data_IF_186065525150
#
_entry.id   IF_186065525150
#
_cell.length_a   1.000
_cell.length_b   1.000
_cell.length_c   1.000
_cell.angle_alpha   90.00
_cell.angle_beta   90.00
_cell.angle_gamma   90.00
#
_symmetry.space_group_name_H-M   'P 1'
#
loop_
_entity.id
_entity.type
_entity.pdbx_description
1 polymer ?
#
# COMPACT_ATOMS: atom_id res chain seq x y z
N UNK A 1 -0.45 30.03 36.07
CA UNK A 1 0.20 30.30 34.68
C UNK A 1 -0.67 29.91 34.04
N UNK A 2 -1.28 31.28 33.08
CA UNK A 2 -2.15 30.54 32.05
C UNK A 2 -0.86 30.36 30.99
N UNK A 3 -1.52 29.55 30.13
CA UNK A 3 -1.15 28.58 28.95
C UNK A 3 -0.69 30.31 27.65
N UNK A 4 -1.22 31.00 27.78
CA UNK A 4 -1.00 32.28 27.13
C UNK A 4 0.08 33.24 27.79
N UNK A 5 0.24 32.79 28.91
CA UNK A 5 1.32 33.96 29.58
C UNK A 5 2.59 33.53 29.16
N UNK A 6 2.74 32.35 29.31
CA UNK A 6 4.16 31.73 28.56
C UNK A 6 4.44 31.74 27.49
N UNK A 7 3.66 32.18 26.20
CA UNK A 7 4.04 32.71 25.53
C UNK A 7 4.48 33.94 24.89
N UNK A 8 3.62 34.80 25.66
CA UNK A 8 4.10 36.45 26.25
C UNK A 8 5.39 36.50 26.49
N UNK A 9 5.49 35.69 27.73
CA UNK A 9 7.15 35.68 28.29
C UNK A 9 8.28 35.70 27.26
N UNK A 10 8.22 33.98 26.61
CA UNK A 10 8.73 34.10 25.52
C UNK A 10 8.86 35.13 23.77
N UNK A 11 7.55 36.08 23.86
CA UNK A 11 7.86 36.84 22.89
C UNK A 11 8.71 38.18 23.02
N UNK A 12 8.79 38.49 24.83
CA UNK A 12 9.40 39.73 25.37
C UNK A 12 10.64 39.19 25.14
N UNK A 13 11.13 37.59 25.32
CA UNK A 13 12.59 37.38 24.90
C UNK A 13 13.15 37.39 23.48
N UNK A 14 12.36 37.75 22.76
CA UNK A 14 12.67 37.99 21.25
C UNK A 14 13.21 36.42 20.17
N UNK A 15 12.53 35.08 20.67
CA UNK A 15 12.93 33.99 20.28
C UNK A 15 11.53 33.42 19.62
N UNK A 16 11.31 33.41 18.49
CA UNK A 16 10.53 33.57 17.51
C UNK A 16 10.61 31.74 17.49
N UNK A 17 11.77 31.05 17.77
CA UNK A 17 11.71 29.64 17.58
C UNK A 17 11.08 28.96 18.94
N UNK A 18 10.89 29.63 20.02
CA UNK A 18 11.08 29.14 21.40
C UNK A 18 9.43 28.92 21.21
N UNK A 19 8.49 30.43 20.96
CA UNK A 19 7.23 30.48 20.67
C UNK A 19 6.82 29.37 20.09
N UNK A 20 7.01 29.12 18.73
CA UNK A 20 6.91 28.17 17.64
C UNK A 20 6.81 26.82 18.73
N UNK A 21 7.97 26.12 19.52
CA UNK A 21 8.22 25.08 19.93
C UNK A 21 6.94 24.94 21.33
N UNK A 22 6.89 26.52 21.73
CA UNK A 22 5.79 26.18 23.68
C UNK A 22 4.68 26.01 22.63
N UNK A 23 4.03 26.22 21.37
CA UNK A 23 2.67 26.49 20.73
C UNK A 23 2.93 24.61 20.28
N UNK A 24 4.00 23.94 19.73
CA UNK A 24 3.64 22.67 19.33
C UNK A 24 3.48 21.83 20.53
N UNK A 25 3.96 22.07 21.55
CA UNK A 25 4.32 21.54 22.67
C UNK A 25 2.27 21.24 23.44
N UNK A 26 1.97 22.72 23.41
CA UNK A 26 0.80 22.44 23.71
C UNK A 26 -0.23 22.27 23.03
N UNK A 27 -0.32 21.93 21.47
CA UNK A 27 -0.91 21.65 20.75
C UNK A 27 -1.41 20.35 20.86
N UNK A 28 -0.05 19.24 21.55
CA UNK A 28 -0.29 17.93 21.35
C UNK A 28 -0.76 17.62 22.73
N UNK A 29 -1.30 19.11 23.37
CA UNK A 29 -1.79 18.87 24.94
C UNK A 29 -3.53 18.76 25.02
N UNK A 30 -3.78 20.09 24.27
CA UNK A 30 -4.91 20.39 24.10
C UNK A 30 -5.04 20.37 22.40
N UNK A 31 -5.71 19.27 22.08
CA UNK A 31 -6.45 18.50 20.87
C UNK A 31 -7.76 19.34 19.86
N UNK A 32 -7.73 19.83 19.19
CA UNK A 32 -9.61 20.52 18.58
C UNK A 32 -10.50 19.76 18.45
N UNK A 33 -10.28 18.43 19.27
CA UNK A 33 -11.44 16.98 19.10
C UNK A 33 -11.82 17.68 21.02
N UNK A 34 -10.96 17.81 21.84
CA UNK A 34 -11.54 18.10 22.81
C UNK A 34 -12.05 19.14 23.63
N UNK A 35 -11.45 20.72 23.13
CA UNK A 35 -11.96 21.57 23.74
C UNK A 35 -11.95 22.75 22.06
N UNK A 36 -12.77 22.96 21.56
CA UNK A 36 -12.35 24.23 20.47
C UNK A 36 -12.28 25.29 20.88
N UNK A 37 -13.49 25.92 22.03
CA UNK A 37 -12.80 27.35 22.61
C UNK A 37 -11.38 27.81 23.51
N UNK A 38 -10.97 26.66 24.14
CA UNK A 38 -9.77 26.68 24.54
C UNK A 38 -8.66 26.58 23.56
N UNK A 39 -8.84 26.00 22.31
CA UNK A 39 -8.23 26.12 21.37
C UNK A 39 -7.89 27.54 20.82
N UNK A 40 -8.95 27.76 20.42
CA UNK A 40 -9.20 29.45 19.58
C UNK A 40 -8.61 30.61 20.78
N UNK A 41 -8.44 30.30 21.40
CA UNK A 41 -8.18 31.32 22.64
C UNK A 41 -6.30 31.30 23.08
N UNK A 42 -5.78 29.38 22.84
CA UNK A 42 -4.72 29.23 22.23
C UNK A 42 -4.06 29.97 21.09
N UNK A 43 -4.64 29.41 20.01
CA UNK A 43 -4.34 30.48 18.83
C UNK A 43 -4.29 31.59 18.91
N UNK A 44 -4.99 32.55 19.10
CA UNK A 44 -5.16 34.16 19.68
C UNK A 44 -3.83 34.37 20.33
N UNK A 45 -3.45 33.98 21.27
CA UNK A 45 -2.47 34.11 22.15
C UNK A 45 -0.98 34.26 21.39
N UNK A 46 -1.07 32.64 20.44
CA UNK A 46 0.40 32.39 19.67
C UNK A 46 0.30 33.79 18.56
N UNK A 47 -0.80 34.01 18.07
CA UNK A 47 -0.31 34.88 16.94
C UNK A 47 -0.39 36.18 17.75
N UNK A 48 -0.25 36.56 18.37
CA UNK A 48 -0.42 37.77 19.23
C UNK A 48 1.01 37.97 19.90
N UNK A 49 1.61 36.22 20.22
CA UNK A 49 3.13 36.33 20.93
C UNK A 49 3.84 36.91 19.49
N UNK A 50 3.88 35.90 18.06
CA UNK A 50 4.22 36.03 17.17
C UNK A 50 4.50 37.35 16.35
N UNK A 51 3.50 38.27 16.54
CA UNK A 51 3.27 40.12 15.82
C UNK A 51 3.76 40.88 17.09
N UNK A 52 4.30 40.60 18.06
CA UNK A 52 4.71 41.22 19.48
C UNK A 52 6.73 40.53 18.70
N UNK A 53 6.99 39.54 18.50
CA UNK A 53 8.27 39.32 18.76
C UNK A 53 9.14 39.54 16.85
N UNK A 54 7.84 39.99 16.04
CA UNK A 54 8.20 40.26 14.67
C UNK A 54 8.25 41.92 15.01
N UNK A 55 7.66 43.02 15.90
CA UNK A 55 7.50 44.41 16.37
C UNK A 55 9.06 44.49 16.61
N UNK A 56 9.21 44.09 17.80
CA UNK A 56 10.54 44.35 18.23
C UNK A 56 12.39 43.46 17.36
N UNK A 57 11.72 42.68 16.60
CA UNK A 57 13.02 42.61 15.86
C UNK A 57 13.11 43.59 14.42
N UNK A 58 11.93 44.69 13.93
CA UNK A 58 11.88 45.57 13.39
C UNK A 58 12.60 46.95 14.18
N UNK A 59 12.02 46.97 14.80
CA UNK A 59 12.72 48.16 16.49
C UNK A 59 14.00 48.47 16.10
N UNK A 60 14.52 46.92 16.37
CA UNK A 60 15.79 46.43 16.68
C UNK A 60 16.56 46.45 15.37
N UNK A 61 16.01 46.99 14.00
CA UNK A 61 16.51 46.91 12.50
C UNK A 61 16.93 48.66 12.57
N UNK A 62 15.78 49.63 12.96
CA UNK A 62 16.24 51.01 13.33
C UNK A 62 16.82 51.77 13.47
N UNK A 63 17.61 51.09 14.75
CA UNK A 63 18.49 51.66 15.75
C UNK A 63 20.04 51.85 15.31
N UNK A 64 20.38 51.34 14.08
CA UNK A 64 21.82 51.10 13.79
C UNK A 64 22.02 52.01 12.73
N UNK A 65 21.78 52.94 12.06
CA UNK A 65 22.29 54.01 10.86
C UNK A 65 23.24 54.77 11.75
N UNK A 66 24.96 54.65 11.86
CA UNK A 66 25.71 55.50 11.97
C UNK A 66 26.37 55.55 10.61
N UNK A 67 26.32 57.00 10.27
CA UNK A 67 27.00 57.33 9.09
C UNK A 67 28.58 57.07 8.97
N UNK A 68 29.07 56.71 7.83
CA UNK A 68 30.65 56.72 7.64
C UNK A 68 31.12 58.16 7.78
N UNK A 69 32.40 58.13 8.11
CA UNK A 69 33.36 59.04 7.91
C UNK A 69 34.31 58.78 8.47
N UNK A 70 35.54 59.21 7.93
CA UNK A 70 36.98 59.47 8.12
C UNK A 70 38.09 58.49 8.66
N UNK A 71 38.77 58.15 7.73
CA UNK A 71 40.13 58.23 7.78
C UNK A 71 40.89 58.36 9.18
N UNK A 72 41.62 58.17 10.24
CA UNK A 72 43.08 58.79 10.49
C UNK A 72 43.54 57.57 11.89
N UNK A 73 44.64 57.62 11.51
CA UNK A 73 45.56 57.42 12.99
C UNK A 73 46.09 55.95 13.46
N UNK A 74 47.48 55.93 13.19
CA UNK A 74 48.18 54.87 14.32
C UNK A 74 47.52 54.85 16.07
N UNK A 75 48.05 53.30 16.75
CA UNK A 75 49.19 53.65 17.59
C UNK A 75 48.70 51.51 17.98
N UNK A 76 49.83 51.66 18.36
CA UNK A 76 50.28 49.78 18.56
C UNK A 76 49.38 49.65 19.80
N UNK A 77 49.00 48.36 19.94
CA UNK A 77 49.20 47.54 21.63
C UNK A 77 49.11 46.34 21.14
N UNK A 78 50.51 45.85 21.15
CA UNK A 78 50.98 44.56 21.48
C UNK A 78 50.08 43.40 22.69
N UNK A 79 48.98 42.69 22.05
CA UNK A 79 48.11 41.67 22.60
C UNK A 79 49.63 40.34 22.48
N UNK A 80 49.82 39.32 23.06
CA UNK A 80 50.64 37.94 22.59
C UNK A 80 49.09 37.32 22.20
N UNK A 81 49.01 37.36 20.62
CA UNK A 81 47.87 36.17 20.00
C UNK A 81 48.80 35.03 20.14
N UNK A 82 48.08 34.03 21.15
CA UNK A 82 48.28 32.51 21.59
C UNK A 82 47.89 32.34 20.08
N UNK A 83 49.31 31.95 19.34
CA UNK A 83 48.67 30.68 18.39
C UNK A 83 48.54 29.21 18.73
N UNK A 84 46.88 29.24 18.83
CA UNK A 84 46.77 28.03 19.35
C UNK A 84 47.13 27.25 17.79
N UNK A 85 48.18 26.69 17.49
CA UNK A 85 48.89 25.57 16.74
C UNK A 85 47.06 24.94 16.03
N UNK A 86 47.31 25.52 14.95
CA UNK A 86 45.72 24.45 14.08
C UNK A 86 46.31 23.56 14.12
N UNK A 87 45.78 22.92 14.91
CA UNK A 87 46.01 20.90 14.96
C UNK A 87 45.05 20.70 13.65
N UNK A 88 45.40 20.34 13.01
CA UNK A 88 44.53 20.33 11.70
C UNK A 88 43.84 18.91 12.28
N UNK A 89 42.61 19.25 12.59
CA UNK A 89 41.68 18.19 12.69
C UNK A 89 41.63 17.16 11.73
N UNK A 90 41.56 15.94 11.26
CA UNK A 90 41.24 15.22 10.43
C UNK A 90 40.27 15.73 9.51
N UNK A 91 40.44 15.95 8.19
CA UNK A 91 39.81 16.24 7.17
C UNK A 91 38.85 14.96 6.96
N UNK A 92 37.85 14.49 8.09
CA UNK A 92 37.53 13.48 7.64
C UNK A 92 36.29 13.62 6.38
N UNK A 93 36.47 12.79 5.30
CA UNK A 93 35.67 13.10 4.34
C UNK A 93 34.34 12.44 4.35
N UNK A 94 33.21 13.20 4.18
CA UNK A 94 31.50 13.07 4.25
C UNK A 94 31.11 11.97 3.72
N UNK A 95 31.76 11.36 2.76
CA UNK A 95 31.55 10.19 1.59
C UNK A 95 32.12 9.44 2.35
N UNK A 96 33.45 9.26 2.71
CA UNK A 96 34.20 8.45 3.36
C UNK A 96 33.45 7.31 4.71
N UNK A 97 32.97 8.53 5.57
CA UNK A 97 32.53 8.25 6.66
C UNK A 97 30.68 7.85 6.29
N UNK A 98 30.49 8.11 5.21
CA UNK A 98 28.93 7.61 4.99
C UNK A 98 28.88 6.12 4.28
N UNK A 99 29.88 6.00 3.56
CA UNK A 99 30.13 4.76 3.15
C UNK A 99 30.42 3.58 4.41
N UNK A 100 31.55 3.92 5.47
CA UNK A 100 31.31 3.11 6.55
C UNK A 100 30.63 2.88 7.20
N UNK A 101 29.52 4.00 7.36
CA UNK A 101 28.01 3.82 8.24
C UNK A 101 27.31 2.51 7.36
N UNK A 102 27.25 2.89 5.99
CA UNK A 102 26.29 2.00 5.15
C UNK A 102 27.08 0.01 4.94
N UNK A 103 28.35 0.45 5.14
CA UNK A 103 29.28 -0.97 5.33
C UNK A 103 28.95 -1.59 6.98
N UNK A 104 29.10 -0.48 7.82
CA UNK A 104 28.48 -0.93 8.94
C UNK A 104 27.24 -1.66 9.22
N UNK A 105 26.22 -1.30 8.94
CA UNK A 105 24.69 -1.50 8.90
C UNK A 105 24.24 -2.62 7.79
N UNK A 106 25.20 -3.26 7.03
CA UNK A 106 25.34 -4.25 6.47
C UNK A 106 25.77 -5.77 7.09
N UNK A 107 26.34 -5.12 8.18
CA UNK A 107 27.05 -6.43 9.01
C UNK A 107 26.26 -6.27 10.52
N UNK A 108 26.22 -5.22 10.77
CA UNK A 108 25.79 -5.07 12.47
C UNK A 108 24.34 -4.95 12.13
N UNK A 109 23.53 -5.21 13.74
CA UNK A 109 22.24 -5.35 13.88
C UNK A 109 22.03 -3.93 13.87
N UNK A 110 20.57 -3.38 13.62
CA UNK A 110 20.02 -2.31 13.55
C UNK A 110 20.43 -0.89 15.16
N UNK A 111 20.89 -1.65 16.28
CA UNK A 111 20.65 -1.10 17.51
C UNK A 111 22.08 -1.19 17.75
N UNK A 112 23.11 -2.28 16.90
CA UNK A 112 24.68 -1.66 16.91
C UNK A 112 24.76 -0.29 16.08
N UNK A 113 24.10 -0.28 15.08
CA UNK A 113 24.10 1.28 14.57
C UNK A 113 23.66 2.36 15.33
N UNK A 114 22.37 2.57 15.70
CA UNK A 114 21.96 3.42 16.56
C UNK A 114 23.39 3.61 17.73
N UNK A 115 23.88 3.00 18.08
CA UNK A 115 24.83 3.19 19.34
C UNK A 115 26.06 3.83 18.63
N UNK A 116 26.68 3.46 17.80
CA UNK A 116 27.80 3.84 16.51
C UNK A 116 27.48 5.02 16.06
N UNK A 117 26.26 5.45 15.50
CA UNK A 117 25.75 6.78 15.62
C UNK A 117 25.46 7.88 16.58
N UNK A 118 25.27 7.67 17.15
CA UNK A 118 25.19 7.99 18.77
C UNK A 118 26.44 8.50 19.38
N UNK A 119 27.09 7.64 19.55
CA UNK A 119 28.67 8.01 19.81
C UNK A 119 29.71 8.67 18.60
N UNK A 120 29.56 8.68 17.43
CA UNK A 120 30.01 9.54 16.18
C UNK A 120 29.34 11.05 16.35
N UNK A 121 28.06 11.03 16.95
CA UNK A 121 26.84 12.14 17.09
C UNK A 121 27.85 13.50 17.71
N UNK A 122 28.16 12.30 18.84
CA UNK A 122 28.89 13.58 20.20
C UNK A 122 30.13 14.32 19.38
N UNK A 123 31.11 13.39 18.49
CA UNK A 123 32.47 14.03 17.77
C UNK A 123 32.16 15.33 16.75
N UNK A 124 30.84 15.25 16.45
CA UNK A 124 30.58 15.66 14.77
C UNK A 124 30.11 17.28 14.93
N UNK A 125 30.86 18.52 14.42
CA UNK A 125 30.17 19.23 13.99
C UNK A 125 28.35 19.76 13.08
N UNK A 126 27.59 20.07 13.87
CA UNK A 126 26.18 19.97 13.08
C UNK A 126 26.25 20.69 11.63
N UNK A 127 27.60 21.34 11.01
CA UNK A 127 27.41 21.91 9.44
C UNK A 127 28.13 19.85 8.78
N UNK A 128 29.19 19.31 10.02
CA UNK A 128 29.63 17.78 9.67
C UNK A 128 28.48 16.88 9.31
N UNK A 129 27.60 16.62 10.49
CA UNK A 129 26.48 16.05 10.45
C UNK A 129 25.80 16.06 8.94
N UNK A 130 25.38 17.53 8.73
CA UNK A 130 24.57 17.33 7.53
C UNK A 130 25.06 17.05 6.23
N UNK A 131 26.68 17.41 6.17
CA UNK A 131 27.15 17.26 4.96
C UNK A 131 27.54 15.45 4.92
N UNK A 132 27.68 14.87 5.47
CA UNK A 132 27.49 13.56 6.06
C UNK A 132 25.90 12.49 5.78
N UNK A 133 25.14 13.24 6.18
CA UNK A 133 23.67 13.12 6.04
C UNK A 133 23.18 13.13 4.19
N UNK A 134 23.64 13.87 3.78
CA UNK A 134 23.66 14.07 2.28
C UNK A 134 24.08 13.32 1.59
N UNK A 135 25.75 12.78 1.39
CA UNK A 135 26.47 12.11 0.99
C UNK A 135 25.96 10.46 1.01
N UNK A 136 25.16 10.74 2.51
CA UNK A 136 24.58 8.93 2.90
C UNK A 136 23.30 9.03 1.80
N UNK A 137 22.74 9.89 2.07
CA UNK A 137 21.75 9.61 1.19
C UNK A 137 21.58 9.48 -0.58
N UNK A 138 22.28 10.59 -1.15
CA UNK A 138 22.95 10.17 -2.46
C UNK A 138 23.82 8.79 -2.56
N UNK A 139 24.70 8.44 -1.84
CA UNK A 139 24.69 7.06 -1.69
C UNK A 139 23.80 6.12 -1.46
N UNK A 140 22.56 5.82 -0.73
CA UNK A 140 21.68 5.27 -0.91
C UNK A 140 20.89 5.32 -2.05
N UNK A 141 20.91 6.32 -2.45
CA UNK A 141 19.49 5.91 -3.70
C UNK A 141 20.44 5.83 -4.63
N UNK A 142 21.72 5.82 -5.38
CA UNK A 142 22.84 5.06 -6.41
C UNK A 142 22.57 3.54 -6.77
N UNK A 143 23.58 3.05 -5.25
CA UNK A 143 24.02 1.96 -4.78
C UNK A 143 22.91 1.07 -4.35
N UNK A 144 21.63 1.54 -4.10
CA UNK A 144 20.41 1.10 -3.32
C UNK A 144 20.96 -0.47 -2.14
N UNK A 145 21.77 -0.15 -1.26
CA UNK A 145 22.27 -1.21 -0.19
C UNK A 145 21.05 -1.70 0.08
N UNK A 146 21.38 -2.95 0.54
CA UNK A 146 20.42 -3.93 1.14
C UNK A 146 20.10 -3.70 2.80
N UNK A 147 19.32 -2.88 2.93
CA UNK A 147 19.08 -2.05 4.23
C UNK A 147 17.61 -2.76 4.62
N UNK A 148 17.13 -2.87 5.96
CA UNK A 148 16.48 -3.80 6.46
C UNK A 148 15.33 -2.22 6.59
N UNK A 149 14.02 -2.39 7.20
CA UNK A 149 13.43 -1.18 7.56
C UNK A 149 13.79 -0.56 9.14
N UNK A 150 14.19 -1.43 10.09
CA UNK A 150 14.83 -1.26 10.90
C UNK A 150 16.37 -0.39 10.84
N UNK A 151 17.16 -0.52 10.21
CA UNK A 151 18.37 0.03 9.92
C UNK A 151 17.67 0.95 9.26
N UNK A 152 17.34 1.19 8.37
CA UNK A 152 16.88 2.92 7.58
C UNK A 152 15.94 3.42 8.54
N UNK A 153 15.31 3.32 9.42
CA UNK A 153 14.54 3.80 10.63
C UNK A 153 15.61 4.36 11.41
N UNK A 154 16.69 3.79 11.95
CA UNK A 154 17.77 3.96 12.78
C UNK A 154 18.40 5.39 11.99
N UNK A 155 18.11 5.47 10.90
CA UNK A 155 19.04 6.15 9.51
C UNK A 155 18.26 7.79 10.21
N UNK A 156 17.30 7.56 9.25
CA UNK A 156 16.51 8.25 9.29
C UNK A 156 16.44 9.01 11.04
N UNK A 157 16.13 8.75 12.07
CA UNK A 157 16.31 8.72 12.71
C UNK A 157 18.05 9.63 13.81
N UNK A 158 19.09 8.84 13.34
CA UNK A 158 20.16 9.62 13.55
C UNK A 158 20.21 10.59 12.58
N UNK A 159 19.93 11.03 11.77
CA UNK A 159 19.87 12.21 10.89
C UNK A 159 18.48 13.27 10.93
N UNK A 160 17.96 13.00 11.62
CA UNK A 160 16.41 14.25 11.58
C UNK A 160 15.98 14.07 10.42
N UNK A 161 16.06 12.77 9.43
CA UNK A 161 15.44 13.22 8.16
C UNK A 161 14.22 13.22 8.11
N UNK A 162 12.93 13.15 8.77
CA UNK A 162 11.69 13.01 9.32
C UNK A 162 11.52 14.74 9.77
N UNK A 163 12.29 15.52 9.90
CA UNK A 163 12.21 16.70 10.27
C UNK A 163 11.66 17.49 8.93
N UNK A 164 10.37 18.16 9.05
CA UNK A 164 10.13 19.17 7.96
C UNK A 164 10.99 20.37 7.40
N UNK A 165 11.47 20.95 8.47
CA UNK A 165 12.78 21.96 8.35
C UNK A 165 13.68 21.33 7.43
N UNK A 166 14.12 20.19 6.69
CA UNK A 166 14.71 20.01 5.85
C UNK A 166 14.72 20.32 4.79
N UNK A 167 13.75 20.31 4.35
CA UNK A 167 13.29 20.56 2.82
C UNK A 167 13.30 19.53 1.80
N UNK A 168 13.39 18.36 2.42
CA UNK A 168 13.68 16.73 1.99
C UNK A 168 11.85 16.53 1.02
N UNK A 169 11.91 15.76 0.23
CA UNK A 169 11.05 15.27 -0.27
C UNK A 169 10.43 13.97 -0.16
N UNK A 170 8.94 14.24 1.22
CA UNK A 170 8.93 12.59 1.76
C UNK A 170 8.54 11.68 0.82
N UNK A 171 8.07 11.65 -0.41
CA UNK A 171 7.75 10.62 -1.42
C UNK A 171 8.97 10.40 -1.58
N UNK A 172 10.13 11.00 -2.35
CA UNK A 172 11.40 10.56 -2.84
C UNK A 172 12.22 9.57 -1.57
N UNK A 173 11.96 10.50 -0.24
CA UNK A 173 13.14 9.35 1.00
C UNK A 173 12.18 8.21 1.00
N UNK A 174 10.88 8.19 0.82
CA UNK A 174 10.24 6.78 1.19
C UNK A 174 10.79 5.79 -0.47
N UNK A 175 10.09 6.29 -1.64
CA UNK A 175 11.30 5.55 -3.07
C UNK A 175 12.49 5.05 -2.63
N UNK A 176 13.42 6.06 -1.63
CA UNK A 176 14.61 5.69 -1.14
C UNK A 176 14.38 4.27 -0.51
N UNK A 177 13.80 4.64 0.79
CA UNK A 177 14.02 3.49 1.80
C UNK A 177 13.54 1.95 0.99
N UNK A 178 12.40 2.08 0.24
CA UNK A 178 11.81 0.98 -0.14
C UNK A 178 12.26 0.25 -0.99
N UNK A 179 13.26 0.86 -1.79
CA UNK A 179 14.67 0.59 -2.90
C UNK A 179 15.44 -0.33 -2.32
N UNK A 180 16.15 0.36 -0.94
CA UNK A 180 16.99 -0.26 -0.15
C UNK A 180 16.38 -1.94 0.45
N UNK A 181 15.07 -1.69 1.16
CA UNK A 181 14.41 -2.32 1.46
C UNK A 181 14.26 -3.81 0.66
N UNK A 182 13.54 -3.56 -0.57
CA UNK A 182 14.01 -4.26 -1.42
C UNK A 182 15.05 -5.37 -1.62
N UNK A 183 16.13 -4.50 -1.93
CA UNK A 183 16.89 -4.87 -1.94
C UNK A 183 17.34 -6.22 -0.83
N UNK A 184 17.28 -5.39 0.47
CA UNK A 184 17.11 -6.59 1.46
C UNK A 184 16.43 -7.97 1.69
N UNK A 185 15.15 -7.30 0.71
CA UNK A 185 13.96 -8.55 0.50
C UNK A 185 14.79 -9.40 0.07
N UNK A 186 15.89 -9.41 -0.80
CA UNK A 186 16.65 -10.42 -1.90
C UNK A 186 17.49 -11.56 -1.60
N UNK A 187 17.74 -10.84 -0.21
CA UNK A 187 19.22 -11.82 0.36
C UNK A 187 18.16 -13.19 0.86
N UNK A 188 19.03 -14.05 1.25
CA UNK A 188 19.12 -15.04 1.87
C UNK A 188 18.48 -15.00 3.49
N UNK A 189 19.11 -14.41 4.10
CA UNK A 189 18.68 -13.73 5.66
C UNK A 189 17.25 -13.12 5.89
N UNK A 190 16.53 -12.19 4.97
CA UNK A 190 15.36 -11.83 5.03
C UNK A 190 14.29 -12.83 4.44
N UNK A 191 14.46 -13.94 3.94
CA UNK A 191 13.21 -14.85 3.70
C UNK A 191 12.49 -15.27 5.00
N UNK A 192 12.69 -14.90 5.98
CA UNK A 192 11.38 -15.57 7.12
C UNK A 192 10.58 -14.45 6.81
N UNK A 193 11.44 -13.19 6.80
CA UNK A 193 10.47 -11.61 6.81
C UNK A 193 9.51 -11.32 5.52
N UNK A 194 10.20 -11.92 4.47
CA UNK A 194 9.67 -12.12 3.19
C UNK A 194 8.33 -13.07 3.50
N UNK A 195 8.90 -14.22 3.25
CA UNK A 195 7.36 -15.21 3.95
C UNK A 195 6.47 -14.66 4.85
N UNK A 196 6.22 -14.17 5.65
CA UNK A 196 5.85 -12.99 6.67
C UNK A 196 5.07 -12.36 5.89
N UNK A 197 5.46 -11.42 4.94
CA UNK A 197 4.74 -10.51 4.35
C UNK A 197 4.14 -11.10 3.07
N UNK A 198 4.49 -12.16 2.43
CA UNK A 198 3.73 -12.99 1.54
C UNK A 198 2.66 -13.62 2.29
N UNK A 199 2.47 -14.24 3.33
CA UNK A 199 1.74 -14.76 3.74
C UNK A 199 0.28 -13.47 4.33
N UNK A 200 1.18 -12.49 4.55
CA UNK A 200 -0.14 -11.30 4.37
C UNK A 200 -1.13 -10.89 3.45
N UNK A 201 0.10 -10.96 1.72
CA UNK A 201 -0.89 -10.87 0.63
C UNK A 201 -1.51 -12.17 0.41
N UNK A 202 -0.82 -13.19 0.83
CA UNK A 202 -1.72 -14.30 0.09
C UNK A 202 -2.48 -15.93 1.13
N UNK A 203 -2.85 -16.25 0.45
CA UNK A 203 -3.80 -17.51 1.62
C UNK A 203 -3.39 -18.23 1.35
N UNK A 204 -1.89 -18.70 0.57
CA UNK A 204 -0.70 -19.77 0.89
C UNK A 204 -0.07 -19.97 1.17
N UNK A 205 0.70 -20.90 2.48
CA UNK A 205 2.15 -21.01 2.82
C UNK A 205 3.07 -21.63 2.08
N UNK A 206 4.06 -21.05 1.48
CA UNK A 206 5.44 -21.39 0.93
C UNK A 206 6.18 -21.57 2.15
N UNK A 207 6.56 -22.82 2.04
CA UNK A 207 8.28 -23.57 2.84
C UNK A 207 9.24 -22.51 2.25
N UNK A 208 10.42 -22.67 3.77
CA UNK A 208 11.69 -21.78 3.40
C UNK A 208 12.16 -22.18 1.45
N UNK A 209 12.19 -23.60 1.50
CA UNK A 209 12.50 -23.94 0.36
C UNK A 209 12.06 -23.07 -1.01
N UNK A 210 10.80 -23.30 -1.00
CA UNK A 210 10.05 -22.85 -2.12
C UNK A 210 10.06 -21.19 -2.03
N UNK A 211 10.05 -20.29 -1.31
CA UNK A 211 10.24 -19.58 -1.52
C UNK A 211 11.41 -18.58 -1.61
N UNK A 212 12.69 -19.56 -1.58
CA UNK A 212 14.19 -19.45 -2.28
C UNK A 212 14.05 -19.98 -4.13
N UNK A 213 13.58 -20.70 -4.06
CA UNK A 213 13.12 -21.03 -5.36
C UNK A 213 12.58 -20.25 -6.24
N UNK A 214 11.11 -19.51 -5.65
CA UNK A 214 10.94 -18.56 -6.17
C UNK A 214 11.51 -17.24 -6.23
N UNK A 215 12.15 -16.92 -5.60
CA UNK A 215 13.06 -16.10 -5.92
C UNK A 215 14.16 -16.02 -7.08
N UNK A 216 14.98 -17.54 -6.62
CA UNK A 216 15.93 -17.38 -7.34
C UNK A 216 15.78 -17.53 -9.31
N UNK A 217 14.05 -17.94 -9.24
CA UNK A 217 13.15 -17.69 -10.36
C UNK A 217 12.89 -16.73 -11.14
N UNK A 218 12.87 -15.30 -10.68
CA UNK A 218 13.05 -13.82 -10.81
C UNK A 218 14.24 -13.52 -11.10
N UNK A 219 15.47 -14.15 -10.50
CA UNK A 219 16.85 -13.83 -10.53
C UNK A 219 17.16 -14.28 -11.53
N UNK A 220 17.21 -15.44 -11.94
CA UNK A 220 17.77 -16.44 -13.60
C UNK A 220 17.06 -15.63 -14.18
N UNK A 221 18.09 -15.34 -15.17
CA UNK A 221 18.12 -14.86 -16.61
C UNK A 221 17.32 -16.00 -17.50
N UNK A 222 16.17 -16.21 -18.14
CA UNK A 222 15.21 -17.54 -18.20
C UNK A 222 14.78 -17.11 -19.20
N UNK A 223 15.13 -17.91 -20.75
CA UNK A 223 13.81 -17.43 -21.61
C UNK A 223 12.68 -17.66 -21.42
N UNK A 224 11.95 -16.43 -22.76
CA UNK A 224 10.36 -16.09 -22.72
C UNK A 224 9.56 -17.27 -22.20
N UNK A 225 9.89 -18.17 -23.05
CA UNK A 225 9.02 -19.71 -23.31
C UNK A 225 8.38 -20.07 -21.88
N UNK A 226 9.73 -20.35 -21.03
CA UNK A 226 9.80 -20.74 -20.04
C UNK A 226 8.77 -19.91 -18.73
N UNK A 227 8.60 -19.06 -19.10
CA UNK A 227 7.41 -18.08 -17.93
C UNK A 227 6.43 -18.34 -18.68
N UNK A 228 6.14 -18.73 -19.92
CA UNK A 228 4.90 -19.00 -20.52
C UNK A 228 4.15 -20.59 -20.25
N UNK A 229 5.07 -21.07 -19.94
CA UNK A 229 4.75 -22.40 -19.95
C UNK A 229 4.40 -22.86 -18.09
N UNK A 230 5.30 -21.63 -17.43
CA UNK A 230 4.73 -21.83 -15.58
C UNK A 230 3.52 -20.99 -15.32
N UNK A 231 3.36 -19.83 -16.45
CA UNK A 231 1.62 -19.02 -16.32
C UNK A 231 0.61 -20.27 -16.72
N UNK A 232 0.75 -21.81 -17.38
CA UNK A 232 -0.27 -22.51 -16.99
C UNK A 232 -0.06 -23.20 -16.03
N UNK A 233 0.76 -23.67 -15.44
CA UNK A 233 0.97 -24.07 -14.05
C UNK A 233 -0.11 -23.29 -12.82
N UNK A 234 -1.42 -23.79 -12.74
CA UNK A 234 -2.08 -22.79 -11.81
C UNK A 234 -1.29 -22.29 -10.12
N UNK A 235 -0.78 -23.35 -9.74
CA UNK A 235 0.07 -22.88 -8.42
C UNK A 235 0.97 -21.78 -8.76
N UNK A 236 1.73 -22.13 -9.83
CA UNK A 236 2.78 -20.60 -9.97
C UNK A 236 2.29 -19.36 -10.73
N UNK A 237 1.42 -19.35 -11.23
CA UNK A 237 0.27 -18.37 -12.31
C UNK A 237 -0.18 -17.64 -10.67
N UNK A 238 -0.64 -18.33 -9.46
CA UNK A 238 -0.93 -17.72 -8.16
C UNK A 238 0.76 -16.69 -7.48
N UNK A 239 1.44 -17.56 -6.90
CA UNK A 239 2.41 -17.31 -6.07
C UNK A 239 3.13 -16.35 -6.65
N UNK A 240 3.84 -16.21 -8.21
CA UNK A 240 4.60 -14.64 -8.62
C UNK A 240 4.26 -13.51 -8.40
N UNK A 241 2.99 -13.10 -8.99
CA UNK A 241 2.44 -12.28 -8.51
C UNK A 241 2.36 -11.59 -6.98
N UNK A 242 1.81 -12.71 -6.13
CA UNK A 242 1.85 -12.38 -5.00
C UNK A 242 3.56 -12.04 -4.03
N UNK A 243 4.20 -12.50 -4.51
CA UNK A 243 5.56 -12.33 -4.13
C UNK A 243 6.35 -11.16 -5.20
N UNK A 244 5.45 -10.44 -5.99
CA UNK A 244 5.95 -9.19 -6.54
C UNK A 244 5.42 -8.35 -5.87
N UNK A 245 3.91 -9.11 -5.20
CA UNK A 245 3.25 -7.59 -4.30
C UNK A 245 3.90 -7.82 -3.06
N UNK A 246 4.74 -8.65 -2.39
CA UNK A 246 5.38 -8.92 -1.09
C UNK A 246 7.05 -7.97 -1.41
N UNK A 247 7.39 -8.07 -2.67
CA UNK A 247 8.53 -7.05 -2.70
C UNK A 247 8.00 -5.66 -3.16
N UNK A 248 6.61 -5.42 -2.89
CA UNK A 248 6.00 -3.91 -2.91
C UNK A 248 6.99 -3.32 -4.62
N UNK A 249 7.09 -4.26 -5.59
CA UNK A 249 7.04 -4.52 -6.83
C UNK A 249 5.62 -3.09 -7.54
N UNK A 250 6.04 -1.86 -8.03
CA UNK A 250 4.72 -1.71 -8.63
C UNK A 250 5.47 -1.64 -10.62
N UNK A 251 4.39 -1.76 -11.07
CA UNK A 251 4.70 -2.13 -12.58
C UNK A 251 5.25 -0.50 -13.42
N UNK A 252 4.92 0.65 -12.59
CA UNK A 252 5.34 1.72 -13.50
C UNK A 252 6.39 2.02 -12.79
N UNK A 253 7.22 1.62 -11.82
CA UNK A 253 8.75 1.74 -10.85
C UNK A 253 9.67 1.12 -11.87
N UNK A 254 10.79 1.32 -11.68
CA UNK A 254 11.97 0.68 -12.00
C UNK A 254 12.45 -0.39 -11.34
N UNK A 255 13.07 -1.84 -12.10
CA UNK A 255 13.55 -2.83 -11.23
C UNK A 255 13.69 -3.20 -10.40
N UNK A 256 13.64 -3.41 -9.32
CA UNK A 256 14.89 -3.94 -8.49
C UNK A 256 16.12 -4.58 -8.53
N UNK A 257 17.19 -4.14 -8.51
CA UNK A 257 18.50 -4.30 -8.59
C UNK A 257 18.51 -6.23 -8.37
N UNK A 258 19.58 -6.31 -8.98
CA UNK A 258 19.07 -8.01 -8.97
C UNK A 258 17.96 -9.02 -9.19
N UNK A 259 16.87 -8.64 -9.93
CA UNK A 259 16.22 -9.44 -10.29
C UNK A 259 15.88 -8.97 -12.19
N UNK A 260 15.32 -10.11 -12.93
CA UNK A 260 16.05 -9.78 -14.20
C UNK A 260 14.52 -9.20 -14.95
N UNK A 261 14.37 -8.40 -15.54
CA UNK A 261 13.69 -7.26 -16.19
C UNK A 261 13.09 -7.68 -16.67
N UNK A 262 12.96 -8.62 -17.45
CA UNK A 262 11.95 -9.30 -18.38
C UNK A 262 11.08 -10.54 -18.13
N UNK A 263 11.54 -10.99 -16.87
CA UNK A 263 10.51 -12.08 -16.02
C UNK A 263 9.72 -10.79 -14.93
N UNK A 264 10.09 -10.18 -14.14
CA UNK A 264 9.44 -9.12 -13.25
C UNK A 264 8.44 -8.39 -14.26
N UNK A 265 8.55 -8.01 -15.77
CA UNK A 265 7.53 -7.49 -16.34
C UNK A 265 6.40 -8.17 -16.80
N UNK A 266 7.07 -9.65 -17.11
CA UNK A 266 5.99 -10.53 -17.45
C UNK A 266 4.73 -10.73 -16.72
N UNK A 267 5.41 -11.11 -15.20
CA UNK A 267 4.61 -11.77 -14.37
C UNK A 267 4.30 -10.21 -13.61
N UNK A 268 4.55 -9.01 -13.48
CA UNK A 268 3.94 -7.74 -13.49
C UNK A 268 2.65 -7.59 -13.95
N UNK A 269 2.20 -7.59 -15.79
CA UNK A 269 1.57 -7.42 -16.39
C UNK A 269 0.39 -8.69 -16.23
N UNK A 270 1.14 -10.23 -15.64
CA UNK A 270 0.51 -11.25 -15.48
C UNK A 270 -0.64 -10.67 -14.24
N UNK A 271 0.14 -10.62 -13.37
CA UNK A 271 -0.08 -10.00 -12.07
C UNK A 271 -1.94 -8.99 -12.23
N UNK A 272 -1.80 -8.75 -12.99
CA UNK A 272 -3.03 -7.32 -13.41
C UNK A 272 -4.55 -8.09 -13.63
N UNK A 273 -5.52 -8.32 -13.27
CA UNK A 273 -6.67 -9.04 -13.63
C UNK A 273 -6.76 -8.67 -14.78
N UNK A 274 -6.88 -7.28 -15.27
CA UNK A 274 -7.48 -6.79 -16.60
C UNK A 274 -6.50 -6.68 -17.59
N UNK A 275 -5.37 -7.16 -17.52
CA UNK A 275 -4.47 -7.55 -18.80
C UNK A 275 -4.40 -8.45 -19.83
N UNK A 276 -4.52 -8.06 -20.91
CA UNK A 276 -4.72 -9.28 -21.57
C UNK A 276 -4.11 -10.64 -21.33
N UNK A 277 -2.63 -10.42 -20.95
CA UNK A 277 -2.09 -11.67 -21.11
C UNK A 277 -2.55 -12.69 -19.64
N UNK A 278 -3.11 -12.28 -19.14
CA UNK A 278 -3.82 -12.63 -17.44
C UNK A 278 -4.90 -13.58 -17.85
N UNK A 279 -6.18 -12.91 -19.24
CA UNK A 279 -7.23 -13.49 -19.62
C UNK A 279 -6.64 -14.43 -20.62
N UNK A 280 -5.81 -14.47 -21.55
CA UNK A 280 -5.31 -14.88 -22.81
C UNK A 280 -4.84 -16.55 -21.77
N UNK A 281 -3.83 -16.79 -20.78
CA UNK A 281 -3.85 -17.77 -20.01
C UNK A 281 -4.55 -18.14 -19.08
N UNK A 282 -5.57 -17.45 -18.75
CA UNK A 282 -6.76 -18.04 -18.12
C UNK A 282 -7.57 -18.49 -19.08
N UNK A 283 -7.96 -18.52 -20.00
CA UNK A 283 -8.44 -19.01 -21.24
C UNK A 283 -8.37 -20.43 -21.69
N UNK A 284 -6.97 -20.52 -21.80
CA UNK A 284 -5.94 -21.63 -22.03
C UNK A 284 -6.05 -22.37 -21.17
N UNK A 285 -5.75 -22.71 -19.43
CA UNK A 285 -6.13 -22.97 -18.39
C UNK A 285 -7.39 -23.59 -18.99
N UNK A 286 -8.36 -23.28 -18.99
CA UNK A 286 -9.02 -23.51 -18.82
C UNK A 286 -10.20 -24.61 -19.85
N UNK A 287 -9.50 -24.26 -21.22
CA UNK A 287 -9.61 -24.77 -22.31
C UNK A 287 -9.09 -26.46 -22.29
N UNK A 288 -7.78 -26.30 -21.94
CA UNK A 288 -6.74 -27.71 -21.17
C UNK A 288 -7.69 -28.30 -20.63
N UNK A 289 -8.39 -27.58 -19.39
CA UNK A 289 -8.87 -28.60 -18.35
C UNK A 289 -10.29 -28.98 -19.05
N UNK A 290 -10.75 -28.42 -19.73
CA UNK A 290 -12.15 -28.83 -21.01
C UNK A 290 -11.87 -30.14 -21.11
N UNK A 291 -10.63 -29.68 -22.29
CA UNK A 291 -10.24 -31.10 -23.10
C UNK A 291 -10.46 -31.61 -22.31
N UNK A 292 -9.66 -32.34 -21.78
CA UNK A 292 -9.14 -33.35 -20.69
C UNK A 292 -10.42 -34.36 -20.21
N UNK A 293 -11.14 -32.97 -19.77
CA UNK A 293 -12.44 -33.78 -19.31
C UNK A 293 -13.24 -34.30 -19.87
N UNK A 294 -13.76 -33.46 -20.88
CA UNK A 294 -14.34 -33.93 -22.49
C UNK A 294 -13.52 -35.53 -22.86
N UNK A 295 -12.22 -35.83 -23.13
CA UNK A 295 -11.31 -36.67 -23.56
C UNK A 295 -11.86 -37.90 -22.38
N UNK A 296 -11.47 -37.89 -21.29
CA UNK A 296 -11.89 -38.66 -20.28
C UNK A 296 -13.77 -39.45 -19.90
N UNK A 297 -14.36 -38.13 -20.27
CA UNK A 297 -16.17 -38.11 -20.31
C UNK A 297 -16.04 -39.15 -21.93
N UNK A 298 -15.23 -38.95 -23.19
CA UNK A 298 -15.36 -39.89 -24.02
C UNK A 298 -15.25 -41.02 -24.31
N UNK A 299 -13.93 -41.26 -23.73
CA UNK A 299 -13.60 -42.56 -23.03
C UNK A 299 -14.81 -43.52 -22.41
N UNK A 300 -15.16 -42.92 -21.38
CA UNK A 300 -16.18 -43.45 -20.35
C UNK A 300 -17.69 -43.79 -21.22
N UNK A 301 -18.05 -42.87 -22.27
CA UNK A 301 -19.31 -43.07 -23.14
C UNK A 301 -19.02 -43.90 -24.15
N UNK A 302 -17.96 -44.06 -24.47
CA UNK A 302 -17.32 -45.12 -25.65
C UNK A 302 -17.16 -46.37 -25.17
N UNK A 303 -16.71 -46.51 -23.51
CA UNK A 303 -16.64 -47.77 -23.15
C UNK A 303 -18.23 -48.53 -22.50
N UNK A 304 -19.18 -47.80 -22.65
CA UNK A 304 -20.54 -47.99 -22.35
C UNK A 304 -21.43 -48.29 -23.00
N UNK A 305 -22.09 -49.76 -23.15
CA UNK A 305 -23.18 -50.27 -23.98
C UNK A 305 -24.23 -49.44 -23.63
N UNK A 306 -24.68 -49.02 -22.73
CA UNK A 306 -26.39 -48.30 -22.37
C UNK A 306 -26.25 -46.69 -22.60
N UNK A 307 -25.24 -46.17 -23.43
CA UNK A 307 -25.36 -44.76 -23.78
C UNK A 307 -25.44 -44.77 -25.13
N UNK A 308 -26.52 -44.27 -25.96
CA UNK A 308 -27.23 -44.01 -27.65
C UNK A 308 -26.28 -42.27 -27.97
N UNK A 309 -25.28 -42.87 -29.41
CA UNK A 309 -24.39 -41.73 -29.38
C UNK A 309 -25.21 -40.59 -29.49
N UNK A 310 -26.69 -40.02 -29.67
CA UNK A 310 -26.45 -38.62 -29.08
C UNK A 310 -26.17 -38.09 -27.84
N UNK A 311 -26.86 -38.97 -26.79
CA UNK A 311 -26.63 -38.97 -25.39
C UNK A 311 -25.48 -38.69 -25.67
N UNK A 312 -24.35 -39.57 -25.76
CA UNK A 312 -22.68 -39.38 -25.17
C UNK A 312 -22.69 -38.28 -25.96
N UNK A 313 -22.48 -37.86 -27.27
CA UNK A 313 -22.12 -36.41 -27.80
C UNK A 313 -22.43 -35.26 -26.85
N UNK A 314 -24.03 -35.20 -26.50
CA UNK A 314 -24.34 -34.23 -25.66
C UNK A 314 -23.08 -34.32 -24.30
N UNK A 315 -22.81 -35.00 -23.24
CA UNK A 315 -22.40 -35.22 -22.50
C UNK A 315 -20.77 -35.39 -22.46
N UNK A 316 -19.75 -35.25 -23.46
CA UNK A 316 -19.34 -34.69 -23.97
C UNK A 316 -18.75 -33.86 -24.13
N UNK A 317 -19.63 -33.06 -25.10
CA UNK A 317 -19.90 -31.43 -25.31
C UNK A 317 -19.86 -30.28 -23.75
N UNK A 318 -21.13 -30.76 -22.54
CA UNK A 318 -21.58 -30.56 -21.45
C UNK A 318 -19.73 -30.33 -20.81
N UNK A 319 -18.83 -31.70 -20.79
CA UNK A 319 -17.85 -32.16 -20.16
C UNK A 319 -16.68 -31.25 -20.39
N UNK A 320 -16.77 -30.56 -21.80
CA UNK A 320 -15.90 -29.53 -22.48
C UNK A 320 -15.55 -28.36 -22.13
N UNK A 321 -17.32 -27.88 -22.50
CA UNK A 321 -17.10 -26.40 -21.99
C UNK A 321 -17.42 -26.16 -20.37
N UNK A 322 -17.96 -27.22 -19.47
CA UNK A 322 -18.02 -26.62 -18.51
C UNK A 322 -16.92 -26.07 -17.49
N UNK A 323 -16.00 -26.00 -18.13
CA UNK A 323 -14.68 -25.16 -17.49
C UNK A 323 -14.38 -24.24 -18.11
N UNK A 324 -14.54 -24.08 -19.27
CA UNK A 324 -14.18 -22.24 -19.87
C UNK A 324 -15.36 -21.52 -19.68
N UNK A 325 -16.60 -22.22 -19.98
CA UNK A 325 -17.69 -21.40 -19.10
C UNK A 325 -17.73 -21.27 -17.67
N UNK A 326 -17.43 -21.85 -16.85
CA UNK A 326 -17.18 -21.54 -15.35
C UNK A 326 -16.23 -20.43 -15.21
N UNK A 327 -14.91 -20.87 -16.06
CA UNK A 327 -14.04 -19.57 -15.77
C UNK A 327 -14.32 -18.24 -16.30
N UNK A 328 -15.15 -17.52 -17.49
CA UNK A 328 -15.96 -16.80 -18.04
C UNK A 328 -16.87 -16.43 -17.38
N UNK A 329 -17.73 -16.97 -16.63
CA UNK A 329 -18.73 -16.53 -15.51
C UNK A 329 -18.37 -16.10 -14.44
N UNK A 330 -16.97 -16.58 -13.39
CA UNK A 330 -16.24 -16.34 -12.83
C UNK A 330 -15.78 -14.85 -13.04
N UNK A 331 -15.03 -14.49 -13.98
CA UNK A 331 -14.08 -13.52 -14.92
C UNK A 331 -15.71 -12.14 -14.75
N UNK A 332 -16.20 -12.61 -15.24
CA UNK A 332 -17.82 -11.48 -15.37
C UNK A 332 -18.33 -11.90 -14.06
N UNK A 333 -18.54 -12.18 -13.07
CA UNK A 333 -18.79 -12.16 -11.83
C UNK A 333 -17.72 -11.38 -11.09
N UNK A 334 -16.71 -11.19 -11.13
CA UNK A 334 -15.56 -10.80 -10.63
C UNK A 334 -15.40 -9.67 -11.19
N UNK A 335 -15.49 -8.99 -12.28
CA UNK A 335 -15.76 -7.94 -13.09
C UNK A 335 -16.69 -6.58 -12.69
N UNK A 336 -18.09 -7.84 -12.13
CA UNK A 336 -19.23 -7.34 -11.73
C UNK A 336 -18.68 -6.61 -10.09
N UNK A 337 -18.87 -7.60 -9.30
CA UNK A 337 -18.25 -7.39 -8.18
C UNK A 337 -17.15 -5.53 -7.92
N UNK A 338 -16.23 -5.30 -8.78
CA UNK A 338 -15.51 -5.08 -8.63
C UNK A 338 -16.14 -3.37 -9.03
N UNK A 339 -16.81 -3.39 -10.38
CA UNK A 339 -17.50 -2.33 -10.64
C UNK A 339 -18.39 -1.93 -9.82
N UNK A 340 -19.16 -3.05 -9.18
CA UNK A 340 -20.23 -2.78 -7.74
C UNK A 340 -19.54 -2.01 -6.67
N UNK A 341 -18.62 -2.00 -6.25
CA UNK A 341 -17.75 -1.91 -5.06
C UNK A 341 -16.95 -0.79 -5.27
N UNK A 342 -16.46 -0.26 -6.76
CA UNK A 342 -15.93 1.18 -6.81
C UNK A 342 -16.69 2.39 -6.10
N UNK A 343 -15.64 3.40 -6.03
CA UNK A 343 -16.18 4.66 -4.93
C UNK A 343 -17.18 4.84 -6.79
N UNK A 344 -17.94 5.63 -6.03
CA UNK A 344 -19.04 6.71 -7.39
C UNK A 344 -18.27 7.64 -7.20
N UNK A 345 -17.51 8.32 -7.34
CA UNK A 345 -16.51 9.22 -7.90
C UNK A 345 -15.70 8.66 -8.77
N UNK A 346 -15.85 7.15 -9.30
CA UNK A 346 -14.95 6.70 -10.17
C UNK A 346 -15.61 7.03 -11.33
N UNK A 347 -14.95 7.64 -12.96
CA UNK A 347 -15.51 7.85 -13.72
C UNK A 347 -16.34 6.59 -14.18
N UNK A 348 -15.80 5.86 -14.30
CA UNK A 348 -16.47 4.65 -14.81
C UNK A 348 -18.03 4.70 -14.41
N UNK A 349 -18.84 5.29 -15.53
CA UNK A 349 -20.20 4.86 -15.68
C UNK A 349 -21.08 6.09 -14.88
N UNK A 350 -22.47 5.94 -14.75
CA UNK A 350 -23.32 6.90 -14.11
C UNK A 350 -23.45 5.97 -12.75
N UNK A 351 -23.65 6.92 -11.38
CA UNK A 351 -23.48 6.52 -10.40
C UNK A 351 -25.11 5.51 -9.79
N UNK A 352 -26.01 5.71 -10.51
CA UNK A 352 -27.24 5.93 -10.40
C UNK A 352 -27.32 4.56 -11.03
N UNK A 353 -26.96 3.82 -11.98
CA UNK A 353 -27.04 2.10 -12.32
C UNK A 353 -26.36 1.54 -11.35
N UNK A 354 -25.56 1.89 -10.85
CA UNK A 354 -24.91 0.53 -9.68
C UNK A 354 -26.23 0.45 -8.29
N UNK A 355 -26.75 1.74 -8.33
CA UNK A 355 -27.76 1.68 -7.34
C UNK A 355 -29.10 0.73 -7.62
N UNK A 356 -29.13 1.39 -8.83
CA UNK A 356 -30.21 0.60 -9.65
C UNK A 356 -30.33 -1.06 -10.37
N UNK A 357 -29.00 -1.76 -10.00
CA UNK A 357 -28.45 -3.13 -10.86
C UNK A 357 -29.24 -3.70 -9.25
N UNK A 358 -28.81 -3.92 -8.07
CA UNK A 358 -29.37 -4.87 -6.90
C UNK A 358 -30.33 -4.54 -7.12
N UNK A 359 -31.72 -3.99 -7.22
CA UNK A 359 -32.91 -4.57 -7.11
C UNK A 359 -33.92 -4.72 -8.56
N UNK A 360 -33.02 -4.24 -9.39
CA UNK A 360 -33.05 -4.95 -10.78
C UNK A 360 -33.15 -5.81 -10.76
N UNK A 361 -31.82 -6.86 -10.66
CA UNK A 361 -31.07 -8.24 -10.67
C UNK A 361 -31.93 -8.41 -9.54
N UNK A 362 -32.67 -8.41 -8.37
CA UNK A 362 -33.23 -8.52 -7.42
C UNK A 362 -34.70 -9.44 -8.04
N UNK A 363 -35.14 -8.38 -8.77
CA UNK A 363 -36.62 -8.61 -9.24
C UNK A 363 -36.54 -9.71 -10.43
N UNK A 364 -35.60 -9.75 -10.98
CA UNK A 364 -35.41 -10.40 -12.58
C UNK A 364 -35.56 -12.02 -11.92
N UNK A 365 -34.59 -11.96 -11.16
CA UNK A 365 -34.20 -13.59 -10.10
C UNK A 365 -35.74 -14.03 -9.66
N UNK A 366 -36.16 -12.60 -9.44
CA UNK A 366 -37.45 -13.05 -8.09
C UNK A 366 -38.52 -13.91 -9.52
N UNK A 367 -38.82 -13.14 -10.59
CA UNK A 367 -39.81 -13.08 -11.58
C UNK A 367 -39.15 -14.36 -12.29
N UNK A 368 -38.16 -14.57 -12.39
CA UNK A 368 -37.48 -15.95 -13.59
C UNK A 368 -38.20 -17.03 -12.78
N UNK A 369 -37.92 -17.33 -10.86
CA UNK A 369 -38.22 -18.01 -10.14
C UNK A 369 -39.36 -17.98 -10.18
N UNK A 370 -40.65 -17.16 -10.33
CA UNK A 370 -42.21 -17.46 -10.30
C UNK A 370 -42.44 -17.68 -11.37
N UNK A 371 -41.99 -17.81 -12.54
CA UNK A 371 -42.58 -18.20 -13.92
C UNK A 371 -42.21 -19.29 -13.86
N UNK A 372 -40.93 -19.75 -13.51
CA UNK A 372 -40.42 -21.15 -13.14
C UNK A 372 -41.39 -22.35 -12.68
N UNK A 373 -41.71 -21.87 -11.43
CA UNK A 373 -42.61 -22.29 -10.28
C UNK A 373 -44.31 -22.55 -11.03
N UNK A 374 -44.32 -21.34 -12.06
CA UNK A 374 -45.82 -21.21 -13.20
C UNK A 374 -45.95 -22.38 -14.31
N UNK A 375 -44.72 -22.77 -14.58
CA UNK A 375 -44.71 -23.39 -15.76
C UNK A 375 -44.40 -24.69 -15.26
N UNK A 376 -44.40 -25.30 -14.04
CA UNK A 376 -43.87 -26.36 -13.37
C UNK A 376 -42.71 -27.12 -13.43
N UNK A 377 -41.85 -26.24 -13.82
CA UNK A 377 -40.28 -26.69 -14.07
C UNK A 377 -39.45 -27.03 -12.59
N UNK A 378 -40.07 -28.21 -12.10
CA UNK A 378 -39.35 -28.27 -10.82
C UNK A 378 -37.90 -29.39 -10.44
N UNK A 379 -37.32 -28.77 -11.79
CA UNK A 379 -35.81 -30.18 -12.09
C UNK A 379 -34.95 -29.56 -10.82
N UNK A 380 -33.71 -30.52 -10.04
CA UNK A 380 -33.06 -30.23 -9.62
C UNK A 380 -31.80 -29.05 -10.14
N UNK A 381 -31.72 -29.18 -11.67
CA UNK A 381 -31.12 -28.26 -11.93
C UNK A 381 -31.60 -26.69 -12.26
N UNK A 382 -32.63 -26.68 -12.21
CA UNK A 382 -33.10 -25.34 -11.97
C UNK A 382 -33.23 -24.68 -10.52
N UNK A 383 -33.42 -25.81 -10.30
CA UNK A 383 -33.47 -25.36 -8.39
C UNK A 383 -32.14 -24.84 -8.03
N UNK A 384 -31.15 -25.58 -8.65
CA UNK A 384 -29.07 -25.45 -7.98
C UNK A 384 -29.10 -23.55 -8.65
N UNK A 385 -28.93 -23.70 -9.93
CA UNK A 385 -29.23 -22.28 -10.63
C UNK A 385 -29.65 -21.24 -9.79
N UNK A 386 -31.45 -21.58 -9.75
CA UNK A 386 -31.62 -20.39 -8.77
C UNK A 386 -31.26 -19.65 -7.59
N UNK A 387 -30.87 -21.34 -6.88
CA UNK A 387 -29.82 -20.88 -5.58
C UNK A 387 -28.66 -19.70 -5.72
N UNK A 388 -28.04 -20.51 -7.11
CA UNK A 388 -26.64 -19.92 -7.45
C UNK A 388 -26.97 -18.44 -7.22
N UNK A 389 -27.59 -18.31 -8.36
CA UNK A 389 -28.43 -16.83 -8.66
C UNK A 389 -28.48 -16.27 -7.41
N UNK A 390 -29.36 -16.49 -6.11
CA UNK A 390 -29.62 -15.48 -5.19
C UNK A 390 -28.18 -15.29 -4.02
N UNK A 391 -27.21 -16.61 -4.11
CA UNK A 391 -26.28 -16.64 -3.37
C UNK A 391 -24.80 -15.49 -4.05
N UNK A 392 -25.07 -15.25 -5.24
CA UNK A 392 -24.64 -14.09 -6.06
C UNK A 392 -24.66 -13.11 -5.56
N UNK A 393 -26.16 -12.50 -5.96
CA UNK A 393 -26.73 -11.61 -5.66
C UNK A 393 -26.68 -11.12 -4.15
N UNK A 394 -26.52 -12.06 -3.07
CA UNK A 394 -26.03 -11.81 -1.70
C UNK A 394 -24.59 -11.65 -1.54
N UNK A 395 -24.21 -12.13 -1.81
CA UNK A 395 -22.22 -11.77 -1.85
C UNK A 395 -22.37 -10.64 -2.47
N UNK A 396 -22.75 -10.29 -3.45
CA UNK A 396 -22.58 -8.74 -4.08
C UNK A 396 -22.95 -7.59 -2.64
N UNK A 397 -24.16 -7.98 -2.65
CA UNK A 397 -24.60 -6.82 -1.41
C UNK A 397 -23.59 -7.01 0.24
N UNK A 398 -23.61 -8.02 0.45
CA UNK A 398 -22.37 -8.14 1.32
C UNK A 398 -20.96 -7.57 1.61
N UNK A 399 -20.37 -7.96 -0.06
CA UNK A 399 -19.23 -7.35 -0.45
C UNK A 399 -18.94 -5.74 -0.53
N UNK A 400 -20.24 -5.32 -1.08
CA UNK A 400 -20.86 -3.71 -0.84
C UNK A 400 -20.61 -3.36 -0.08
N UNK A 401 -21.69 -3.45 1.22
CA UNK A 401 -21.78 -3.08 2.46
C UNK A 401 -20.55 -3.37 3.70
N UNK A 402 -19.57 -3.90 3.05
CA UNK A 402 -18.28 -4.25 3.45
C UNK A 402 -17.40 -3.04 3.24
N UNK A 403 -17.15 -2.91 1.92
CA UNK A 403 -16.33 -1.97 1.51
C UNK A 403 -16.69 -0.89 2.33
N UNK A 404 -17.70 -0.07 2.09
CA UNK A 404 -18.72 1.03 2.40
C UNK A 404 -18.80 1.29 4.10
N UNK A 405 -18.62 0.24 4.84
CA UNK A 405 -18.89 0.29 6.24
C UNK A 405 -18.31 0.93 7.28
N UNK A 406 -17.91 1.33 8.15
CA UNK A 406 -17.60 2.22 9.22
C UNK A 406 -16.49 1.47 9.73
N UNK A 407 -16.66 0.24 10.06
CA UNK A 407 -15.76 -0.86 10.32
C UNK A 407 -15.57 -2.33 9.41
N UNK A 408 -14.29 -2.52 8.46
CA UNK A 408 -13.69 -3.67 7.30
C UNK A 408 -13.91 -4.62 8.12
N UNK A 409 -13.79 -4.68 9.50
CA UNK A 409 -13.21 -5.72 10.24
C UNK A 409 -14.74 -6.11 10.98
N UNK A 410 -15.65 -5.54 11.39
CA UNK A 410 -17.09 -5.81 12.12
C UNK A 410 -17.76 -7.13 11.04
N UNK A 411 -17.34 -8.16 11.79
CA UNK A 411 -18.57 -9.70 11.18
C UNK A 411 -19.52 -9.37 10.67
N UNK A 412 -19.61 -8.87 9.15
CA UNK A 412 -20.54 -8.76 8.44
C UNK A 412 -21.43 -10.16 8.72
N UNK A 413 -22.55 -10.52 9.58
CA UNK A 413 -23.37 -11.99 9.29
C UNK A 413 -23.15 -12.32 8.11
N UNK A 414 -22.48 -13.72 8.12
CA UNK A 414 -22.70 -14.74 7.21
C UNK A 414 -23.94 -15.50 7.04
N UNK A 415 -25.19 -14.86 7.85
CA UNK A 415 -26.48 -15.07 7.64
C UNK A 415 -27.08 -15.10 6.36
N UNK A 416 -26.94 -14.11 5.63
CA UNK A 416 -27.93 -13.95 4.56
C UNK A 416 -27.06 -15.25 3.46
N UNK A 417 -26.30 -15.36 3.42
CA UNK A 417 -25.42 -16.41 2.54
C UNK A 417 -26.09 -17.73 2.79
N UNK A 418 -26.02 -18.07 4.18
CA UNK A 418 -26.60 -19.29 5.09
C UNK A 418 -27.68 -19.19 4.45
N UNK A 419 -29.20 -18.18 4.45
CA UNK A 419 -30.34 -18.23 4.18
C UNK A 419 -30.83 -18.29 2.85
N UNK A 420 -30.20 -17.50 2.46
CA UNK A 420 -29.96 -17.45 0.72
C UNK A 420 -30.06 -18.90 -0.29
N UNK A 421 -28.70 -19.50 0.99
CA UNK A 421 -28.67 -20.97 0.30
C UNK A 421 -29.87 -21.81 0.24
N UNK A 422 -30.43 -21.77 1.76
CA UNK A 422 -31.47 -22.52 2.33
C UNK A 422 -33.05 -22.11 1.92
N UNK A 423 -32.87 -20.98 1.60
CA UNK A 423 -34.44 -19.91 1.11
C UNK A 423 -34.10 -18.84 0.58
N UNK A 424 -34.16 -19.38 -0.92
CA UNK A 424 -33.92 -18.36 -1.98
C UNK A 424 -34.58 -16.78 -1.50
N UNK A 425 -35.84 -16.83 -1.06
CA UNK A 425 -36.82 -15.98 -1.39
C UNK A 425 -36.29 -14.90 0.13
N UNK A 426 -36.34 -15.54 0.86
CA UNK A 426 -35.06 -14.81 2.06
C UNK A 426 -33.89 -13.81 1.86
N UNK A 427 -33.26 -14.85 1.13
CA UNK A 427 -31.87 -14.07 0.68
C UNK A 427 -32.06 -12.75 -0.12
N UNK A 428 -33.17 -13.26 -1.14
CA UNK A 428 -33.49 -11.66 -1.86
C UNK A 428 -33.59 -10.41 -0.60
N UNK A 429 -35.08 -10.85 0.47
CA UNK A 429 -35.67 -10.13 0.92
C UNK A 429 -34.22 -9.23 1.90
N UNK A 430 -33.06 -10.33 2.62
CA UNK A 430 -32.30 -9.95 2.88
C UNK A 430 -31.05 -8.93 2.35
N UNK A 431 -30.67 -9.38 1.14
CA UNK A 431 -30.10 -8.47 0.18
C UNK A 431 -30.72 -7.02 -0.28
N UNK A 432 -31.95 -6.42 -0.68
CA UNK A 432 -32.25 -5.45 -0.30
C UNK A 432 -32.50 -4.66 0.93
N UNK A 433 -32.35 -5.33 2.39
CA UNK A 433 -32.56 -4.84 2.98
C UNK A 433 -30.86 -4.09 3.20
N UNK A 434 -30.12 -5.35 2.99
CA UNK A 434 -28.03 -4.66 2.80
C UNK A 434 -28.05 -3.29 2.18
N UNK A 435 -28.72 -3.47 0.53
CA UNK A 435 -29.10 -2.21 -0.57
C UNK A 435 -29.92 -0.97 0.54
N UNK A 436 -31.13 -1.19 1.10
CA UNK A 436 -31.85 0.07 1.87
C UNK A 436 -31.06 0.80 2.73
N UNK A 437 -29.79 0.10 3.66
CA UNK A 437 -28.94 0.45 4.57
C UNK A 437 -28.16 1.57 4.00
N UNK A 438 -27.31 0.56 3.02
CA UNK A 438 -26.54 1.17 2.31
C UNK A 438 -27.07 2.55 1.52
N UNK A 439 -27.74 2.53 0.80
CA UNK A 439 -28.32 3.62 0.30
C UNK A 439 -28.90 4.86 1.40
N UNK A 440 -29.54 4.73 2.63
CA UNK A 440 -29.71 5.35 3.45
C UNK A 440 -28.85 6.08 4.06
N UNK A 441 -27.14 5.42 4.17
CA UNK A 441 -25.92 6.28 4.76
C UNK A 441 -25.55 6.89 3.60
N UNK A 442 -25.79 6.59 2.19
CA UNK A 442 -24.63 7.90 1.16
C UNK A 442 -26.01 8.71 1.04
N UNK A 443 -27.48 8.44 0.97
CA UNK A 443 -28.27 9.80 1.48
C UNK A 443 -27.94 10.97 2.46
N UNK A 444 -27.45 10.36 3.87
CA UNK A 444 -27.09 11.24 5.23
C UNK A 444 -25.86 11.95 4.61
N UNK A 445 -24.92 11.19 3.90
CA UNK A 445 -23.58 11.70 4.06
C UNK A 445 -23.71 12.37 2.70
N UNK A 446 -24.38 13.19 1.82
CA UNK A 446 -24.68 13.91 0.61
C UNK A 446 -25.43 15.23 1.49
N UNK A 447 -26.10 15.21 2.49
CA UNK A 447 -27.16 16.00 3.04
C UNK A 447 -25.91 16.79 3.98
N UNK A 448 -25.33 16.20 5.00
CA UNK A 448 -24.04 17.06 5.69
C UNK A 448 -22.91 17.58 5.16
#
# INVERSE_FOLDING_TARGET
MSTGEELLELAGQGDERAIKRAYARLLRSNRPDDDADAFQDLHACYQHALALCRSTADEGHHARVVPDAGQAGREASDIPRVVLADTAAPVLDPHGVALDIVQHAAVASASSLAVLLQERALSWSLRFRNDVGWALLDHLHREQPPLSEAHFSTLIQGFDWDDIALELDPLWLAAVERRCRQAWLLLPESRGTLRQRYEQCSDRYLSTQEMDDAVARLQDRRPRWRNRLEAIVPMRARDTPYLLAALEYWPAEEVPAGLDPTQVEFWARFGEPSHRVHLRYGALRSAIIGLFMGLVTAWGVNASPAVDAYRGGMIIAVATLLAPSSWLLLLGYRALLRWQCAHESDARGPAWLRWAFLPTAAAAVGTAMWVQRALGMDGLLLMSLDRAWVFGLALVAIKRARTRGPDPHSEANALPLFIGMIWPVAGIALSLVFWSMDLRRHLSDTRG
#
